data_IF_577075322976
#
_entry.id   IF_577075322976
#
_cell.length_a   1.000
_cell.length_b   1.000
_cell.length_c   1.000
_cell.angle_alpha   90.00
_cell.angle_beta   90.00
_cell.angle_gamma   90.00
#
_symmetry.space_group_name_H-M   'P 1'
#
loop_
_entity.id
_entity.type
_entity.pdbx_description
1 polymer ?
#
# COMPACT_ATOMS: atom_id res chain seq x y z
N UNK A 1 5.00 -26.90 24.45
CA UNK A 1 5.67 -25.51 25.66
C UNK A 1 6.55 -24.73 24.60
N UNK A 2 8.04 -25.36 24.09
CA UNK A 2 9.43 -24.73 23.78
C UNK A 2 8.47 -23.82 22.28
N UNK A 3 7.71 -24.65 21.03
CA UNK A 3 7.70 -24.09 20.08
C UNK A 3 6.33 -22.87 20.67
N UNK A 4 5.85 -22.85 21.40
CA UNK A 4 4.92 -21.53 22.11
C UNK A 4 5.35 -20.86 22.09
N UNK A 5 6.75 -20.67 22.90
CA UNK A 5 7.17 -20.01 24.19
C UNK A 5 7.92 -18.74 22.63
N UNK A 6 8.70 -19.89 21.63
CA UNK A 6 9.49 -19.20 20.73
C UNK A 6 8.47 -17.74 19.51
N UNK A 7 7.35 -18.54 19.42
CA UNK A 7 6.32 -17.52 18.17
C UNK A 7 6.17 -16.61 19.22
N UNK A 8 5.70 -16.83 20.54
CA UNK A 8 5.27 -15.50 21.64
C UNK A 8 6.24 -14.77 21.52
N UNK A 9 7.49 -15.01 21.72
CA UNK A 9 8.60 -14.08 21.83
C UNK A 9 8.43 -13.35 20.61
N UNK A 10 8.79 -14.18 19.08
CA UNK A 10 8.54 -13.59 17.74
C UNK A 10 7.45 -12.69 17.43
N UNK A 11 6.41 -12.74 17.91
CA UNK A 11 5.25 -11.98 17.92
C UNK A 11 5.18 -10.67 19.11
N UNK A 12 6.11 -11.00 19.69
CA UNK A 12 5.39 -9.82 20.60
C UNK A 12 4.49 -9.98 21.65
N UNK A 13 4.24 -11.06 22.03
CA UNK A 13 2.85 -11.21 22.31
C UNK A 13 3.19 -11.80 24.27
N UNK A 14 4.33 -12.13 24.70
CA UNK A 14 4.98 -12.76 26.12
C UNK A 14 3.84 -12.19 27.16
N UNK A 15 3.93 -10.29 27.10
CA UNK A 15 3.16 -9.79 28.03
C UNK A 15 1.63 -10.07 28.20
N UNK A 16 1.11 -10.53 27.48
CA UNK A 16 -0.59 -10.86 27.52
C UNK A 16 -0.63 -11.99 27.20
N UNK A 17 -0.08 -13.16 27.58
CA UNK A 17 -0.36 -14.63 26.99
C UNK A 17 -1.21 -14.57 28.31
N UNK A 18 -1.45 -14.07 29.59
CA UNK A 18 -2.33 -14.89 30.62
C UNK A 18 -3.77 -13.90 30.31
N UNK A 19 -4.02 -12.79 29.31
CA UNK A 19 -5.09 -12.52 28.75
C UNK A 19 -6.21 -13.27 27.96
N UNK A 20 -6.85 -13.04 28.51
CA UNK A 20 -8.54 -13.91 27.60
C UNK A 20 -8.69 -13.08 26.35
N UNK A 21 -8.53 -14.21 25.19
CA UNK A 21 -8.60 -13.61 23.70
C UNK A 21 -9.18 -12.29 23.41
N UNK A 22 -10.55 -12.10 23.69
CA UNK A 22 -11.92 -11.53 24.14
C UNK A 22 -11.41 -9.99 24.61
N UNK A 23 -10.35 -10.05 25.69
CA UNK A 23 -9.73 -9.27 26.62
C UNK A 23 -8.73 -8.28 25.63
N UNK A 24 -8.28 -9.06 24.54
CA UNK A 24 -6.60 -8.04 23.50
C UNK A 24 -7.42 -7.09 22.31
N UNK A 25 -6.96 -6.34 22.64
CA UNK A 25 -7.00 -5.28 21.27
C UNK A 25 -7.08 -6.04 20.39
N UNK A 26 -7.02 -5.19 19.08
CA UNK A 26 -7.47 -5.83 17.48
C UNK A 26 -6.15 -6.12 17.44
N UNK A 27 -4.96 -5.18 17.47
CA UNK A 27 -3.95 -5.21 17.64
C UNK A 27 -2.72 -6.76 18.08
N UNK A 28 -3.33 -6.68 18.94
CA UNK A 28 -3.04 -7.74 20.16
C UNK A 28 -3.71 -9.63 19.19
N UNK A 29 -4.34 -9.23 18.97
CA UNK A 29 -5.13 -10.70 18.53
C UNK A 29 -5.03 -10.60 17.06
N UNK A 30 -4.27 -9.89 16.03
CA UNK A 30 -3.63 -10.31 15.29
C UNK A 30 -2.29 -10.85 15.06
N UNK A 31 -1.49 -10.53 16.20
CA UNK A 31 -0.65 -10.53 16.80
C UNK A 31 -0.35 -11.71 17.47
N UNK A 32 -1.48 -12.69 17.80
CA UNK A 32 -1.69 -13.77 18.37
C UNK A 32 -1.90 -14.74 17.20
N UNK A 33 -2.45 -14.27 16.27
CA UNK A 33 -2.64 -14.92 14.74
C UNK A 33 -1.38 -15.57 14.15
N UNK A 34 -0.48 -13.96 14.32
CA UNK A 34 0.95 -14.55 13.73
C UNK A 34 1.83 -15.13 14.32
N UNK A 35 1.77 -15.36 15.77
CA UNK A 35 2.34 -16.48 16.13
C UNK A 35 1.81 -17.74 16.45
N UNK A 36 0.15 -17.86 15.49
CA UNK A 36 -0.49 -19.37 15.46
C UNK A 36 0.07 -20.02 14.04
N UNK A 37 0.66 -18.82 13.12
CA UNK A 37 1.01 -19.34 11.98
C UNK A 37 2.24 -19.81 12.10
N UNK A 38 3.01 -18.86 13.03
CA UNK A 38 4.48 -19.42 13.17
C UNK A 38 4.86 -21.07 13.38
N UNK A 39 3.54 -21.27 14.20
CA UNK A 39 3.86 -22.78 14.86
C UNK A 39 3.37 -24.07 13.61
N UNK A 40 4.85 -24.82 13.69
CA UNK A 40 5.02 -25.80 12.51
C UNK A 40 5.96 -25.66 11.52
N UNK A 41 6.53 -24.53 11.56
CA UNK A 41 7.42 -24.11 10.91
C UNK A 41 7.11 -23.95 9.53
N UNK A 42 5.82 -23.25 8.53
CA UNK A 42 5.89 -23.13 7.13
C UNK A 42 6.56 -22.66 6.81
N UNK A 43 6.99 -23.00 5.31
CA UNK A 43 7.35 -22.46 4.43
C UNK A 43 6.68 -21.80 3.87
N UNK A 44 5.21 -21.62 3.47
CA UNK A 44 4.24 -20.56 3.22
C UNK A 44 3.21 -20.25 4.03
N UNK A 45 2.88 -18.79 4.02
CA UNK A 45 2.23 -18.42 5.18
C UNK A 45 1.07 -17.41 4.34
N UNK A 46 0.07 -17.55 4.48
CA UNK A 46 -1.12 -16.53 4.07
C UNK A 46 -1.46 -15.95 4.68
N UNK A 47 -1.86 -14.41 4.87
CA UNK A 47 -2.36 -13.20 5.57
C UNK A 47 -3.35 -12.67 4.70
N UNK A 48 -4.56 -12.41 5.49
CA UNK A 48 -5.70 -12.05 4.89
C UNK A 48 -5.69 -11.32 5.77
N UNK A 49 -5.69 -9.54 4.69
CA UNK A 49 -6.28 -8.13 5.56
C UNK A 49 -5.24 -8.07 7.02
N UNK A 50 -4.20 -8.12 6.96
CA UNK A 50 -3.26 -8.55 8.54
C UNK A 50 -3.13 -7.14 9.42
N UNK A 51 -3.30 -6.38 8.66
CA UNK A 51 -3.48 -4.48 9.36
C UNK A 51 -4.56 -3.90 9.15
N UNK A 52 -5.81 -4.68 8.88
CA UNK A 52 -7.20 -4.06 8.59
C UNK A 52 -7.92 -3.71 10.35
N UNK A 53 -7.97 -2.69 10.32
CA UNK A 53 -8.44 -2.53 11.75
C UNK A 53 -7.70 -2.29 12.49
N UNK A 54 -5.73 -2.23 12.76
CA UNK A 54 -4.79 -1.86 13.32
C UNK A 54 -5.04 -0.18 13.26
N UNK A 55 -4.70 0.27 14.69
CA UNK A 55 -4.60 1.89 14.84
C UNK A 55 -3.13 1.94 14.09
N UNK A 56 -3.42 3.30 12.80
CA UNK A 56 -1.99 3.65 12.37
C UNK A 56 -0.80 3.69 12.89
N UNK A 57 -1.06 4.26 14.32
CA UNK A 57 0.56 4.27 15.28
C UNK A 57 0.68 2.77 15.81
N UNK A 58 -0.37 1.95 15.88
CA UNK A 58 0.59 0.67 16.00
C UNK A 58 0.73 -0.23 14.64
N UNK A 59 0.65 0.18 13.70
CA UNK A 59 0.54 -0.10 11.90
C UNK A 59 1.93 -0.75 12.23
N UNK A 60 3.00 0.53 12.42
CA UNK A 60 4.10 0.15 11.96
C UNK A 60 5.54 -1.07 13.02
N UNK A 61 4.77 -0.63 13.63
CA UNK A 61 4.79 -2.03 15.01
C UNK A 61 4.54 -3.63 14.68
N UNK A 62 3.67 -3.24 14.04
CA UNK A 62 2.76 -4.28 13.53
C UNK A 62 3.73 -5.07 12.74
N UNK A 63 4.22 -3.81 11.02
CA UNK A 63 5.07 -4.32 10.20
C UNK A 63 6.23 -5.12 10.71
N UNK A 64 6.92 -4.15 11.58
CA UNK A 64 8.32 -5.17 12.21
C UNK A 64 7.87 -6.20 12.76
N UNK A 65 6.81 -6.66 13.19
CA UNK A 65 6.55 -7.96 13.65
C UNK A 65 6.74 -8.68 12.29
N UNK A 66 5.86 -8.75 11.17
CA UNK A 66 5.08 -9.88 10.25
C UNK A 66 6.63 -9.60 9.80
N UNK A 67 7.39 -8.46 9.23
CA UNK A 67 8.79 -8.59 8.75
C UNK A 67 9.80 -9.81 9.27
N UNK A 68 9.94 -9.72 10.60
CA UNK A 68 10.91 -10.37 11.60
C UNK A 68 10.27 -12.23 11.63
N UNK A 69 8.93 -12.07 11.57
CA UNK A 69 8.25 -13.60 12.21
C UNK A 69 8.89 -14.23 10.87
N UNK A 70 8.50 -13.68 9.30
CA UNK A 70 8.14 -14.42 8.03
C UNK A 70 9.44 -13.84 6.90
N UNK A 71 10.51 -13.62 7.63
CA UNK A 71 11.40 -13.30 7.02
C UNK A 71 12.64 -14.32 5.64
N UNK A 72 12.70 -15.59 6.84
CA UNK A 72 12.71 -16.55 5.60
C UNK A 72 11.90 -17.45 4.52
N UNK A 73 10.17 -16.88 4.56
CA UNK A 73 9.02 -17.17 4.55
C UNK A 73 8.49 -17.10 3.07
N UNK A 74 7.86 -17.86 2.34
CA UNK A 74 7.25 -16.82 1.36
C UNK A 74 5.95 -16.76 1.85
N UNK A 75 5.76 -14.97 1.72
CA UNK A 75 4.16 -14.46 2.15
C UNK A 75 3.59 -14.18 1.31
N UNK A 76 2.14 -14.89 1.13
CA UNK A 76 0.74 -14.21 0.54
C UNK A 76 -0.01 -13.30 1.01
N UNK A 77 0.30 -11.84 0.51
CA UNK A 77 -0.58 -10.52 1.74
C UNK A 77 -1.30 -10.63 0.78
N UNK A 78 -3.00 -10.28 1.20
CA UNK A 78 -4.11 -9.70 0.73
C UNK A 78 -4.13 -8.31 1.85
N UNK A 79 -4.49 -6.83 0.72
CA UNK A 79 -4.82 -6.17 1.83
C UNK A 79 -5.19 -5.11 0.49
N UNK A 80 -5.94 -3.76 0.99
CA UNK A 80 -6.33 -2.70 0.00
C UNK A 80 -5.80 -1.37 0.78
N UNK A 81 -4.76 -1.37 1.88
CA UNK A 81 -4.19 -0.38 2.53
C UNK A 81 -2.70 -0.55 1.73
N UNK A 82 -2.93 0.54 0.99
CA UNK A 82 -1.94 0.87 -0.05
C UNK A 82 -0.83 0.58 0.59
N UNK A 83 -0.61 1.70 2.21
CA UNK A 83 0.68 1.74 3.06
C UNK A 83 1.35 0.09 3.58
N UNK A 84 0.46 -1.02 3.70
CA UNK A 84 1.16 -2.40 3.55
C UNK A 84 2.12 -2.29 2.72
N UNK A 85 1.75 -2.05 1.82
CA UNK A 85 2.76 -2.21 0.20
C UNK A 85 4.18 -1.78 0.51
N UNK A 86 4.20 -0.54 0.84
CA UNK A 86 4.99 0.32 1.24
C UNK A 86 5.80 -0.56 2.20
N UNK A 87 5.58 -1.16 3.20
CA UNK A 87 6.06 -1.87 4.29
C UNK A 87 6.68 -3.35 4.09
N UNK A 88 5.79 -4.21 3.36
CA UNK A 88 5.71 -5.23 3.26
C UNK A 88 5.85 -6.31 2.11
N UNK A 89 5.78 -5.32 1.12
CA UNK A 89 6.21 -6.50 -0.51
C UNK A 89 6.96 -6.23 -0.88
N UNK A 90 7.75 -7.45 -1.67
CA UNK A 90 8.63 -7.32 -2.46
C UNK A 90 8.14 -7.02 -4.40
N UNK A 91 6.82 -8.13 -4.22
CA UNK A 91 6.32 -8.04 -5.73
C UNK A 91 4.73 -8.25 -5.42
N UNK A 92 4.23 -7.00 -6.14
CA UNK A 92 3.12 -6.67 -6.26
C UNK A 92 1.98 -7.33 -7.33
N UNK A 93 0.68 -7.87 -6.89
CA UNK A 93 -0.17 -8.18 -8.11
C UNK A 93 -1.05 -7.72 -7.53
N UNK A 94 -2.01 -6.50 -8.76
CA UNK A 94 -3.16 -5.71 -8.56
C UNK A 94 -3.97 -6.71 -9.33
N UNK A 95 -5.50 -6.41 -8.25
CA UNK A 95 -6.03 -7.40 -9.23
C UNK A 95 -7.83 -6.41 -9.09
N UNK A 96 -8.42 -6.44 -10.23
CA UNK A 96 -9.83 -5.31 -10.82
C UNK A 96 -10.75 -6.23 -11.12
N UNK A 97 -11.65 -6.10 -11.02
CA UNK A 97 -12.79 -7.20 -11.06
C UNK A 97 -12.74 -8.24 -11.63
N UNK A 98 -11.72 -8.98 -11.18
CA UNK A 98 -11.45 -10.82 -10.82
C UNK A 98 -10.13 -10.66 -12.07
N UNK A 99 -9.56 -9.69 -12.83
CA UNK A 99 -8.22 -9.42 -13.88
C UNK A 99 -7.08 -8.82 -12.71
N UNK A 100 -5.85 -9.43 -13.62
CA UNK A 100 -4.84 -8.88 -12.95
C UNK A 100 -4.45 -7.61 -14.05
N UNK A 101 -4.21 -6.93 -13.02
CA UNK A 101 -4.17 -5.47 -14.08
C UNK A 101 -2.65 -4.89 -13.75
N UNK A 102 -1.80 -5.24 -12.49
CA UNK A 102 -0.66 -5.44 -12.64
C UNK A 102 0.06 -6.56 -11.73
N UNK A 103 0.95 -6.50 -12.64
CA UNK A 103 2.27 -7.69 -11.82
C UNK A 103 3.29 -7.63 -12.00
N UNK A 104 4.60 -7.04 -10.98
CA UNK A 104 5.82 -7.07 -11.17
C UNK A 104 6.39 -6.88 -9.70
N UNK A 105 7.60 -6.17 -9.59
CA UNK A 105 8.36 -5.95 -8.22
C UNK A 105 7.98 -4.84 -7.91
N UNK A 106 7.89 -4.77 -6.61
CA UNK A 106 7.61 -3.37 -5.60
C UNK A 106 8.05 -2.18 -6.75
N UNK A 107 9.93 -2.58 -6.44
CA UNK A 107 10.54 -1.34 -7.47
C UNK A 107 10.00 -0.84 -8.50
N UNK A 108 9.41 -2.03 -9.44
CA UNK A 108 9.09 -1.26 -10.34
C UNK A 108 7.71 -0.84 -10.62
N UNK A 109 7.06 -0.84 -9.57
CA UNK A 109 5.93 -0.35 -9.48
C UNK A 109 6.07 1.30 -8.77
N UNK A 110 6.98 1.15 -8.00
CA UNK A 110 7.05 2.54 -7.70
C UNK A 110 7.56 3.69 -8.74
N UNK A 111 8.30 2.89 -9.57
CA UNK A 111 8.73 3.78 -10.72
C UNK A 111 7.98 3.68 -11.81
N UNK A 112 6.85 3.28 -11.84
CA UNK A 112 5.92 3.02 -13.20
C UNK A 112 5.91 4.67 -13.71
N UNK A 113 5.62 5.43 -13.07
CA UNK A 113 5.38 6.56 -13.48
C UNK A 113 5.84 7.45 -13.05
N UNK A 114 7.46 7.48 -12.52
CA UNK A 114 8.67 8.51 -13.13
C UNK A 114 9.17 9.45 -13.88
N UNK A 115 8.93 10.97 -13.95
CA UNK A 115 9.37 11.75 -15.03
C UNK A 115 8.09 11.94 -15.50
N UNK A 116 6.64 11.28 -15.49
CA UNK A 116 5.78 11.38 -16.40
C UNK A 116 4.32 12.20 -15.24
N UNK A 117 4.68 12.33 -14.33
CA UNK A 117 3.51 13.08 -13.23
C UNK A 117 3.86 14.29 -13.36
N UNK A 118 2.67 15.00 -13.70
CA UNK A 118 2.76 16.70 -13.31
C UNK A 118 1.49 16.67 -12.41
N UNK A 119 2.14 18.13 -11.80
CA UNK A 119 0.71 18.71 -10.49
C UNK A 119 0.36 20.01 -11.24
N UNK A 120 -0.85 20.49 -11.44
CA UNK A 120 -1.79 21.53 -11.46
C UNK A 120 -2.79 22.02 -10.14
N UNK A 121 -2.64 22.96 -9.73
CA UNK A 121 -3.69 23.55 -9.02
C UNK A 121 -4.73 24.86 -9.80
N UNK A 122 -5.60 24.28 -9.50
CA UNK A 122 -6.90 25.12 -9.53
C UNK A 122 -7.89 25.69 -8.46
N UNK A 123 -7.62 27.10 -8.50
CA UNK A 123 -8.50 27.72 -7.60
C UNK A 123 -9.77 27.87 -7.60
N UNK A 124 -10.64 27.82 -6.64
CA UNK A 124 -12.03 28.03 -6.65
C UNK A 124 -12.88 26.66 -7.20
N UNK A 125 -12.61 25.46 -7.17
CA UNK A 125 -12.85 24.28 -7.90
C UNK A 125 -13.12 24.63 -9.20
N UNK A 126 -12.96 25.79 -10.20
CA UNK A 126 -12.91 26.14 -11.48
C UNK A 126 -12.25 24.41 -12.41
N UNK A 127 -12.83 24.75 -13.29
CA UNK A 127 -12.08 23.59 -14.16
C UNK A 127 -10.65 24.03 -14.51
N UNK A 128 -9.75 22.75 -14.45
CA UNK A 128 -8.18 22.95 -14.34
C UNK A 128 -7.77 23.15 -16.23
N UNK A 129 -7.07 24.10 -15.88
CA UNK A 129 -6.32 23.96 -17.60
C UNK A 129 -5.28 23.01 -17.69
N UNK A 130 -5.78 22.00 -17.98
CA UNK A 130 -4.52 21.09 -18.55
C UNK A 130 -4.42 20.88 -19.82
N UNK A 131 -3.42 20.48 -20.09
CA UNK A 131 -2.69 19.77 -21.68
C UNK A 131 -4.31 19.10 -22.43
N UNK A 132 -4.29 18.89 -23.80
CA UNK A 132 -5.27 18.22 -24.63
C UNK A 132 -5.84 16.37 -23.92
N UNK A 133 -4.13 16.14 -23.83
CA UNK A 133 -3.73 15.00 -23.82
C UNK A 133 -3.66 14.47 -22.44
N UNK A 134 -4.24 14.95 -21.54
CA UNK A 134 -4.08 14.88 -20.10
C UNK A 134 -4.81 13.78 -19.46
N UNK A 135 -4.21 12.70 -19.09
CA UNK A 135 -4.94 11.71 -18.57
C UNK A 135 -4.96 12.01 -16.72
N UNK A 136 -6.03 12.59 -15.82
CA UNK A 136 -5.95 12.71 -14.38
C UNK A 136 -5.81 11.14 -13.93
N UNK A 137 -4.93 11.22 -13.16
CA UNK A 137 -4.93 10.27 -12.07
C UNK A 137 -5.35 10.21 -11.04
N UNK A 138 -5.20 11.55 -10.07
CA UNK A 138 -5.29 12.24 -8.98
C UNK A 138 -5.83 13.39 -9.16
N UNK A 139 -7.31 13.22 -7.81
CA UNK A 139 -7.78 14.49 -7.59
C UNK A 139 -7.98 14.77 -6.25
N UNK A 140 -7.26 16.16 -5.70
CA UNK A 140 -7.51 16.21 -4.24
C UNK A 140 -7.66 17.39 -3.74
N UNK A 141 -8.87 17.82 -2.97
CA UNK A 141 -8.81 18.92 -2.00
C UNK A 141 -8.00 19.27 -1.44
N UNK A 142 -7.56 20.87 -1.96
CA UNK A 142 -6.31 21.54 -1.32
C UNK A 142 -6.74 22.58 -0.68
N UNK A 143 -6.09 23.53 0.07
CA UNK A 143 -6.44 25.13 0.47
C UNK A 143 -6.49 25.93 -0.54
N UNK A 144 -8.20 26.18 -0.32
CA UNK A 144 -8.00 27.58 -1.59
C UNK A 144 -8.38 27.07 -3.33
N UNK A 145 -8.83 25.79 -3.29
CA UNK A 145 -8.79 24.49 -4.43
C UNK A 145 -8.73 22.85 -4.73
N UNK A 146 -8.29 22.77 -6.00
CA UNK A 146 -7.99 21.47 -5.94
C UNK A 146 -6.73 21.05 -6.69
N UNK A 147 -6.07 20.44 -6.42
CA UNK A 147 -4.92 19.68 -7.14
C UNK A 147 -5.09 18.68 -7.69
N UNK A 148 -4.61 18.92 -9.19
CA UNK A 148 -4.66 17.81 -9.96
C UNK A 148 -3.54 17.22 -10.26
N UNK A 149 -3.40 15.96 -10.09
CA UNK A 149 -2.00 15.04 -10.77
C UNK A 149 -2.61 14.44 -12.05
N UNK A 150 -2.00 14.31 -13.00
CA UNK A 150 -2.11 14.19 -14.68
C UNK A 150 -0.61 13.83 -15.41
N UNK A 151 -0.71 12.41 -16.35
CA UNK A 151 0.33 12.22 -16.96
C UNK A 151 -0.39 13.08 -18.36
N UNK A 152 0.87 13.68 -19.10
CA UNK A 152 0.89 14.08 -20.42
C UNK A 152 1.97 14.34 -21.34
N UNK A 153 1.96 13.90 -22.28
CA UNK A 153 3.17 14.02 -23.40
C UNK A 153 3.30 15.55 -23.47
N UNK A 154 2.48 16.46 -23.55
CA UNK A 154 2.52 17.63 -24.11
C UNK A 154 3.08 18.41 -22.86
N UNK A 155 2.89 17.94 -21.69
CA UNK A 155 3.47 18.29 -20.59
C UNK A 155 4.87 18.27 -20.25
N UNK A 156 5.11 16.79 -20.97
CA UNK A 156 6.66 16.41 -21.11
C UNK A 156 7.48 16.74 -21.84
N UNK A 157 7.03 17.45 -23.20
CA UNK A 157 7.57 17.79 -24.24
C UNK A 157 7.83 19.76 -23.80
N UNK A 158 7.00 20.03 -23.01
CA UNK A 158 6.81 21.72 -22.95
C UNK A 158 7.57 22.60 -22.06
N UNK A 159 8.83 23.07 -22.76
CA UNK A 159 10.03 23.97 -22.61
C UNK A 159 9.45 25.18 -21.67
N UNK A 160 8.29 25.18 -21.56
CA UNK A 160 7.73 26.41 -20.58
C UNK A 160 7.44 26.47 -19.16
N UNK A 161 7.57 25.20 -18.77
CA UNK A 161 7.11 24.95 -17.01
C UNK A 161 6.15 25.29 -16.51
N UNK A 162 4.94 24.85 -17.44
CA UNK A 162 4.19 25.62 -16.94
C UNK A 162 3.27 24.28 -16.10
N UNK A 163 3.33 23.43 -15.87
CA UNK A 163 3.24 22.15 -15.10
C UNK A 163 4.30 22.03 -13.99
N UNK A 164 4.36 21.58 -12.56
CA UNK A 164 5.39 20.94 -12.22
C UNK A 164 5.16 19.44 -11.84
N UNK A 165 6.21 18.91 -12.45
CA UNK A 165 6.77 17.61 -12.14
C UNK A 165 6.99 16.84 -11.26
N UNK A 166 6.45 16.03 -10.75
CA UNK A 166 6.41 15.79 -9.21
C UNK A 166 6.54 13.96 -9.43
N UNK A 167 7.36 13.84 -8.22
CA UNK A 167 7.08 12.73 -7.62
C UNK A 167 5.80 11.59 -7.35
N UNK A 168 5.24 10.24 -8.12
CA UNK A 168 4.48 9.38 -8.30
C UNK A 168 4.56 8.96 -6.56
N UNK A 169 2.85 9.05 -5.67
CA UNK A 169 2.33 8.48 -4.84
C UNK A 169 2.32 7.01 -5.06
N UNK A 170 2.07 6.05 -4.19
CA UNK A 170 1.42 4.39 -4.46
C UNK A 170 0.09 4.98 -4.78
N UNK A 171 -0.68 5.82 -4.63
CA UNK A 171 -2.27 5.99 -4.33
C UNK A 171 -2.43 6.25 -6.55
N UNK A 172 -1.12 7.24 -6.39
CA UNK A 172 -1.50 7.91 -7.95
C UNK A 172 -0.82 6.91 -9.22
N UNK A 173 0.06 5.91 -8.79
CA UNK A 173 0.21 4.62 -9.54
C UNK A 173 -0.94 3.44 -9.33
N UNK A 174 -1.61 3.44 -8.48
CA UNK A 174 -2.79 2.31 -7.58
C UNK A 174 -4.18 3.02 -8.96
N UNK A 175 -4.14 4.34 -9.20
CA UNK A 175 -4.82 4.95 -9.55
C UNK A 175 -4.53 4.99 -11.47
N UNK A 176 -3.89 4.86 -11.70
CA UNK A 176 -3.24 4.68 -12.87
C UNK A 176 -3.67 3.59 -13.30
N UNK A 177 -3.16 2.26 -13.12
CA UNK A 177 -3.71 0.76 -13.19
C UNK A 177 -5.16 1.00 -13.15
N UNK A 178 -5.73 1.26 -12.53
CA UNK A 178 -7.23 1.04 -11.84
C UNK A 178 -7.70 1.67 -13.15
N UNK A 179 -7.48 2.85 -13.74
CA UNK A 179 -8.43 3.66 -14.33
C UNK A 179 -7.71 3.08 -15.94
N UNK A 180 -6.65 2.54 -16.11
CA UNK A 180 -6.46 2.11 -17.70
C UNK A 180 -7.04 0.76 -17.97
N UNK A 181 -7.20 -0.63 -16.95
CA UNK A 181 -7.68 -1.13 -17.64
C UNK A 181 -9.49 -1.22 -17.31
N UNK A 182 -10.20 -0.82 -17.44
CA UNK A 182 -11.66 -0.18 -16.84
C UNK A 182 -12.21 -0.19 -18.38
N UNK A 183 -11.82 0.16 -19.14
CA UNK A 183 -12.24 0.38 -20.66
C UNK A 183 -12.09 -0.92 -21.82
N UNK A 184 -12.00 -2.28 -21.56
CA UNK A 184 -12.10 -3.13 -22.23
C UNK A 184 -13.36 -3.57 -21.99
#
# INVERSE_FOLDING_TARGET
AEAIATAAKQANITQFLDRKFKQCSLGMQKRIGIAAALLGDPAVVVLDEPTAGIDPKERLSFYHVVRECFKEKSVLLSTHILDDMNHLADNVLMLKSGEVIYHGTYIDFCHALDGRLFESFSPNRDSPTLPNDAVVVTEASAQGGTAYRFLSREAESSANHKYKNVDPTTEDIWNYYSQNHGNG
#
